data_IF_769952572665
#
_entry.id   IF_769952572665
#
_cell.length_a   1.000
_cell.length_b   1.000
_cell.length_c   1.000
_cell.angle_alpha   90.00
_cell.angle_beta   90.00
_cell.angle_gamma   90.00
#
_symmetry.space_group_name_H-M   'P 1'
#
loop_
_entity.id
_entity.type
_entity.pdbx_description
1 polymer ?
#
# COMPACT_ATOMS: atom_id res chain seq x y z
N UNK A 1 -15.01 15.54 21.00
CA UNK A 1 -14.63 15.99 19.77
C UNK A 1 -14.22 15.48 19.28
N UNK A 2 -14.81 14.44 17.93
CA UNK A 2 -13.53 12.99 17.32
C UNK A 2 -12.41 14.47 16.32
N UNK A 3 -11.37 13.97 17.08
CA UNK A 3 -9.77 14.82 16.07
C UNK A 3 -9.88 13.86 14.48
N UNK A 4 -10.23 14.48 14.03
CA UNK A 4 -9.65 13.92 12.26
C UNK A 4 -8.83 12.95 12.37
N UNK A 5 -9.23 11.73 11.91
CA UNK A 5 -8.12 10.53 11.70
C UNK A 5 -7.20 11.05 10.44
N UNK A 6 -7.53 11.79 9.33
CA UNK A 6 -7.05 12.36 8.67
C UNK A 6 -5.81 13.05 8.78
N UNK A 7 -6.17 14.28 9.89
CA UNK A 7 -5.24 15.41 10.57
C UNK A 7 -3.83 15.09 11.34
N UNK A 8 -4.44 13.96 12.01
CA UNK A 8 -3.69 12.73 12.68
C UNK A 8 -2.72 12.26 11.88
N UNK A 9 -3.03 11.56 10.47
CA UNK A 9 -2.17 10.55 9.38
C UNK A 9 -1.15 12.21 9.45
N UNK A 10 -1.32 13.01 9.07
CA UNK A 10 -0.56 13.87 8.73
C UNK A 10 0.35 14.40 9.35
N UNK A 11 0.03 14.52 10.77
CA UNK A 11 0.78 15.15 11.93
C UNK A 11 1.54 14.15 12.61
N UNK A 12 1.58 12.38 12.41
CA UNK A 12 1.59 11.71 13.03
C UNK A 12 3.32 11.84 13.74
N UNK A 13 2.74 12.16 14.57
CA UNK A 13 4.72 12.32 15.90
C UNK A 13 5.24 10.35 16.10
N UNK A 14 6.63 10.92 16.50
CA UNK A 14 7.49 10.05 16.52
C UNK A 14 6.89 9.08 17.72
N UNK A 15 6.75 9.52 18.79
CA UNK A 15 6.09 9.15 20.37
C UNK A 15 5.37 8.35 19.53
N UNK A 16 3.90 8.57 18.56
CA UNK A 16 3.05 7.53 18.34
C UNK A 16 3.21 6.20 17.72
N UNK A 17 4.26 6.95 16.53
CA UNK A 17 4.44 5.89 15.54
C UNK A 17 5.71 4.51 16.49
N UNK A 18 6.88 4.89 17.63
CA UNK A 18 7.35 4.38 18.33
C UNK A 18 6.75 3.25 19.36
N UNK A 19 5.37 3.92 19.62
CA UNK A 19 4.63 3.25 20.72
C UNK A 19 3.59 2.76 20.26
N UNK A 20 3.19 2.52 19.39
CA UNK A 20 2.58 1.58 18.29
C UNK A 20 3.10 -0.04 18.38
N UNK A 21 4.75 0.71 17.54
CA UNK A 21 5.52 -0.39 16.79
C UNK A 21 5.68 -1.15 17.82
N UNK A 22 6.28 -0.67 19.23
CA UNK A 22 7.03 -1.16 20.10
C UNK A 22 5.67 -2.24 20.80
N UNK A 23 4.16 -1.41 21.13
CA UNK A 23 2.87 -2.73 21.22
C UNK A 23 2.92 -3.40 20.42
N UNK A 24 2.91 -3.26 19.34
CA UNK A 24 2.57 -4.94 18.51
C UNK A 24 4.00 -5.48 18.33
N UNK A 25 4.82 -5.40 18.50
CA UNK A 25 5.75 -6.26 18.32
C UNK A 25 6.50 -6.86 19.59
N UNK A 26 5.74 -6.29 20.78
CA UNK A 26 5.82 -6.71 21.84
C UNK A 26 4.89 -8.31 22.22
N UNK A 27 4.07 -8.28 21.39
CA UNK A 27 3.00 -9.20 21.21
C UNK A 27 3.79 -10.82 20.73
N UNK A 28 4.59 -10.73 20.26
CA UNK A 28 5.88 -11.75 19.38
C UNK A 28 6.97 -11.79 21.23
N UNK A 29 7.85 -10.84 20.77
CA UNK A 29 9.07 -10.72 21.39
C UNK A 29 8.75 -9.19 22.88
N UNK A 30 8.25 -9.86 24.27
CA UNK A 30 8.01 -9.06 25.10
C UNK A 30 8.83 -8.13 25.79
N UNK A 31 10.17 -8.89 25.40
CA UNK A 31 10.81 -7.59 26.02
C UNK A 31 11.53 -6.95 24.92
N UNK A 32 11.38 -6.88 23.63
CA UNK A 32 11.77 -6.04 22.56
C UNK A 32 11.48 -4.47 23.12
N UNK A 33 11.97 -3.51 22.08
CA UNK A 33 11.89 -1.97 22.64
C UNK A 33 12.22 -1.52 21.48
N UNK A 34 11.55 -0.06 21.40
CA UNK A 34 12.00 0.44 20.09
C UNK A 34 13.31 1.30 20.98
N UNK A 35 14.33 1.69 20.14
CA UNK A 35 15.88 2.92 20.29
C UNK A 35 15.01 4.54 20.67
N UNK A 36 13.79 4.84 20.03
CA UNK A 36 13.60 6.30 20.00
C UNK A 36 13.56 6.58 18.48
N UNK A 37 14.59 5.68 17.77
CA UNK A 37 14.67 6.02 16.28
C UNK A 37 13.71 6.06 15.49
N UNK A 38 12.90 6.86 14.56
CA UNK A 38 12.58 6.60 13.79
C UNK A 38 12.46 7.95 12.64
N UNK A 39 12.93 7.06 11.24
CA UNK A 39 13.25 7.70 10.24
C UNK A 39 12.47 7.57 8.78
N UNK A 40 11.89 8.70 8.95
CA UNK A 40 11.29 8.58 7.49
C UNK A 40 11.17 8.06 6.23
N UNK A 41 10.54 7.06 5.72
CA UNK A 41 11.13 6.57 4.09
C UNK A 41 10.32 8.03 3.02
N UNK A 42 10.75 7.75 2.46
CA UNK A 42 9.91 8.36 0.93
C UNK A 42 9.03 7.62 0.53
N UNK A 43 7.57 8.08 1.02
CA UNK A 43 5.89 7.59 0.19
C UNK A 43 5.37 8.56 0.26
N UNK A 44 4.38 8.38 -0.78
CA UNK A 44 3.51 9.51 -0.77
C UNK A 44 2.20 9.42 -0.31
N UNK A 45 1.61 8.35 -0.44
CA UNK A 45 0.34 7.34 0.24
C UNK A 45 0.33 7.28 1.37
N UNK A 46 1.48 6.53 1.44
CA UNK A 46 1.17 5.84 3.07
C UNK A 46 2.43 6.81 4.04
N UNK A 47 2.30 6.66 5.41
CA UNK A 47 3.58 7.56 6.01
C UNK A 47 4.74 6.14 6.38
N UNK A 48 5.70 5.71 6.03
CA UNK A 48 6.39 4.58 6.22
C UNK A 48 7.68 5.22 6.76
N UNK A 49 8.28 4.30 7.92
CA UNK A 49 9.02 4.43 8.70
C UNK A 49 10.07 3.60 9.09
N UNK A 50 10.89 3.41 9.13
CA UNK A 50 12.69 2.96 9.45
C UNK A 50 13.12 3.11 10.75
N UNK A 51 12.22 2.21 11.88
CA UNK A 51 12.32 2.25 13.13
C UNK A 51 13.32 1.10 13.35
N UNK A 52 14.12 1.72 14.61
CA UNK A 52 15.41 0.74 14.94
C UNK A 52 14.57 0.32 16.32
N UNK A 53 15.48 -0.96 16.78
CA UNK A 53 14.84 -1.75 17.51
C UNK A 53 16.59 -1.83 18.86
N UNK A 54 16.01 -2.44 19.85
CA UNK A 54 17.13 -2.51 20.92
C UNK A 54 18.10 -3.35 20.92
N UNK A 55 17.64 -4.30 19.73
CA UNK A 55 18.65 -5.70 19.66
C UNK A 55 19.54 -5.20 18.34
N UNK A 56 19.42 -3.88 17.90
CA UNK A 56 20.37 -3.49 16.60
C UNK A 56 19.43 -3.69 15.63
N UNK A 57 18.77 -4.47 14.93
CA UNK A 57 17.33 -4.50 14.35
C UNK A 57 16.68 -3.78 13.95
N UNK A 58 15.87 -4.02 12.61
CA UNK A 58 15.53 -2.30 12.24
C UNK A 58 14.25 -3.13 11.45
N UNK A 59 12.68 -2.21 11.28
CA UNK A 59 11.81 -2.50 10.92
C UNK A 59 11.33 -1.32 10.28
N UNK A 60 10.46 -1.81 8.97
CA UNK A 60 9.92 -1.15 8.22
C UNK A 60 8.37 -0.91 8.56
N UNK A 61 7.66 0.49 8.69
CA UNK A 61 6.45 0.62 9.28
C UNK A 61 5.56 1.05 8.10
N UNK A 62 4.13 0.73 7.95
CA UNK A 62 4.20 1.82 7.31
C UNK A 62 2.04 2.02 7.44
N UNK A 63 1.94 3.15 7.99
CA UNK A 63 0.87 3.40 8.48
C UNK A 63 -0.24 4.09 7.37
N UNK A 64 -1.36 3.72 7.35
CA UNK A 64 -2.18 3.68 6.19
C UNK A 64 -2.71 4.97 6.21
N UNK A 65 -2.99 5.68 5.09
CA UNK A 65 -4.08 7.02 4.82
C UNK A 65 -5.39 6.69 5.13
N UNK A 66 -5.96 7.02 6.42
CA UNK A 66 -7.38 6.78 6.95
C UNK A 66 -8.64 6.82 5.72
N UNK A 67 -8.97 6.25 5.49
CA UNK A 67 -10.46 6.57 4.29
C UNK A 67 -9.97 5.52 3.10
N UNK A 68 -8.88 5.69 2.56
CA UNK A 68 -8.31 4.79 2.08
C UNK A 68 -8.22 3.14 1.41
N UNK A 69 -8.24 2.61 2.92
CA UNK A 69 -8.36 0.66 2.48
C UNK A 69 -8.97 0.50 4.07
N UNK A 70 -10.03 -0.41 3.82
CA UNK A 70 -10.60 -1.33 5.04
C UNK A 70 -9.67 -1.82 5.90
N UNK A 71 -10.13 -2.16 7.19
CA UNK A 71 -8.63 -3.16 7.47
C UNK A 71 -9.10 -5.01 6.94
N UNK A 72 -9.98 -5.07 6.11
CA UNK A 72 -10.45 -6.49 5.48
C UNK A 72 -9.49 -6.07 4.05
N UNK A 73 -9.34 -5.25 3.35
CA UNK A 73 -8.88 -4.54 2.53
C UNK A 73 -7.37 -5.06 2.48
N UNK A 74 -7.11 -4.90 3.50
CA UNK A 74 -5.16 -4.42 3.97
C UNK A 74 -5.32 -5.81 4.21
N UNK A 75 -5.57 -6.64 5.06
CA UNK A 75 -5.86 -8.29 5.31
C UNK A 75 -5.25 -8.93 3.77
N UNK A 76 -6.53 -8.85 2.97
CA UNK A 76 -6.61 -9.35 2.00
C UNK A 76 -5.09 -9.17 0.93
N UNK A 77 -4.55 -7.98 1.21
CA UNK A 77 -3.31 -7.86 0.24
C UNK A 77 -2.06 -8.72 0.95
N UNK A 78 -1.82 -8.67 2.64
CA UNK A 78 -1.18 -9.19 3.21
C UNK A 78 -1.53 -10.83 3.19
N UNK A 79 -2.92 -11.54 2.95
CA UNK A 79 -2.49 -13.19 2.96
C UNK A 79 -2.24 -13.17 1.28
N UNK A 80 -2.61 -12.14 0.02
CA UNK A 80 -2.14 -12.79 -1.12
C UNK A 80 -0.22 -12.43 -0.64
N UNK A 81 0.28 -11.15 -0.29
CA UNK A 81 1.89 -11.95 0.04
C UNK A 81 2.16 -12.69 0.48
N UNK A 82 1.51 -13.42 1.75
CA UNK A 82 1.69 -14.87 2.04
C UNK A 82 1.83 -15.77 1.01
N UNK A 83 0.64 -15.95 0.23
CA UNK A 83 0.55 -16.63 -0.50
C UNK A 83 1.43 -16.71 -1.92
N UNK A 84 2.31 -15.33 -2.19
CA UNK A 84 3.27 -15.10 -2.76
C UNK A 84 4.65 -15.75 -2.33
N UNK A 85 5.31 -15.58 -1.16
CA UNK A 85 5.98 -15.38 -0.45
C UNK A 85 6.00 -17.47 -0.13
N UNK A 86 4.98 -18.23 0.21
CA UNK A 86 4.65 -19.45 0.40
C UNK A 86 5.13 -20.14 -1.43
N UNK A 87 4.56 -19.34 -2.27
CA UNK A 87 4.84 -19.87 -3.70
C UNK A 87 6.67 -19.64 -3.83
N UNK A 88 7.53 -19.41 -3.15
CA UNK A 88 8.61 -18.67 -3.42
C UNK A 88 9.41 -17.64 -4.30
N UNK A 89 7.96 -16.13 -4.08
CA UNK A 89 8.10 -15.23 -4.92
C UNK A 89 8.64 -14.58 -4.08
N UNK A 90 9.51 -14.01 -4.57
CA UNK A 90 10.51 -12.76 -3.76
C UNK A 90 9.99 -11.64 -3.68
N UNK A 91 8.84 -11.61 -2.94
CA UNK A 91 8.07 -10.64 -2.29
C UNK A 91 8.76 -10.23 -0.63
N UNK A 92 8.08 -9.44 -0.05
CA UNK A 92 8.10 -9.25 1.38
C UNK A 92 6.69 -8.83 2.31
N UNK A 93 6.42 -10.00 2.77
CA UNK A 93 5.56 -10.31 3.98
C UNK A 93 5.51 -9.64 4.86
N UNK A 94 4.50 -9.01 5.24
CA UNK A 94 4.23 -8.10 6.85
C UNK A 94 4.73 -9.32 7.71
N UNK A 95 5.65 -8.83 9.10
CA UNK A 95 5.16 -9.43 10.28
C UNK A 95 4.07 -9.75 10.73
N UNK A 96 3.67 -11.28 11.58
CA UNK A 96 2.76 -11.26 12.39
C UNK A 96 3.01 -11.52 13.49
N UNK A 97 2.87 -10.92 14.43
CA UNK A 97 2.79 -10.28 15.94
C UNK A 97 1.38 -10.88 16.48
N UNK A 98 1.33 -12.00 17.09
CA UNK A 98 0.09 -12.04 18.06
C UNK A 98 -0.96 -12.23 17.16
N UNK A 99 -0.66 -13.25 16.20
CA UNK A 99 -1.62 -13.63 15.07
C UNK A 99 -2.45 -12.74 14.20
N UNK A 100 -1.73 -11.39 14.13
CA UNK A 100 -2.01 -10.18 13.75
C UNK A 100 -0.54 -9.65 12.30
N UNK A 101 -1.32 -9.54 11.51
CA UNK A 101 -0.76 -8.47 10.45
C UNK A 101 -1.07 -7.22 10.06
N UNK A 102 -2.23 -6.58 10.58
CA UNK A 102 -2.80 -5.70 10.20
C UNK A 102 -3.28 -5.06 12.06
N UNK A 103 -2.14 -4.04 12.50
CA UNK A 103 -2.76 -3.84 13.49
C UNK A 103 -3.12 -1.89 13.94
N UNK A 104 -3.41 -1.34 14.95
CA UNK A 104 -4.23 0.05 15.00
C UNK A 104 -3.66 0.57 16.03
N UNK A 105 -3.31 1.78 16.06
CA UNK A 105 -2.74 2.70 16.80
C UNK A 105 -3.97 3.42 17.74
N UNK A 106 -3.89 4.17 19.18
CA UNK A 106 -4.40 4.30 19.82
C UNK A 106 -5.46 5.15 19.02
N UNK A 107 -4.78 6.51 18.19
CA UNK A 107 -5.72 7.22 17.56
C UNK A 107 -6.91 6.40 16.74
N UNK A 108 -6.90 5.04 15.88
CA UNK A 108 -7.30 3.94 15.30
C UNK A 108 -7.06 4.89 13.96
N UNK A 109 -5.39 4.49 13.35
CA UNK A 109 -5.24 4.12 11.98
C UNK A 109 -4.22 2.85 12.17
N UNK A 110 -4.66 2.30 10.90
CA UNK A 110 -3.99 1.15 10.26
C UNK A 110 -3.06 1.08 9.89
N UNK A 111 -2.00 0.36 10.71
CA UNK A 111 -0.68 0.25 10.42
C UNK A 111 -0.13 -1.38 9.96
N UNK A 112 1.46 -1.64 9.64
CA UNK A 112 1.47 -2.82 9.49
C UNK A 112 3.30 -2.93 9.43
N UNK A 113 3.83 -3.43 9.87
CA UNK A 113 5.22 -4.29 10.22
C UNK A 113 5.90 -4.85 9.21
N UNK A 114 6.92 -4.27 8.46
CA UNK A 114 7.40 -5.08 7.81
C UNK A 114 8.94 -5.24 7.70
N UNK A 115 9.70 -6.36 7.72
CA UNK A 115 11.26 -6.80 7.50
C UNK A 115 12.15 -5.84 6.70
N UNK A 116 12.91 -5.38 7.48
CA UNK A 116 13.78 -4.41 6.73
C UNK A 116 14.36 -5.10 5.46
N UNK A 117 14.49 -5.09 3.99
CA UNK A 117 15.37 -5.63 3.37
C UNK A 117 15.82 -4.92 2.58
N UNK A 118 17.25 -5.43 2.68
CA UNK A 118 18.30 -4.42 1.88
C UNK A 118 18.79 -4.94 0.50
N UNK A 119 18.86 -3.88 0.00
CA UNK A 119 18.94 -4.02 -2.26
C UNK A 119 19.28 -2.51 -2.33
N UNK A 120 20.20 -3.00 -3.56
CA UNK A 120 20.49 -2.02 -4.45
C UNK A 120 19.34 -1.88 -5.45
N UNK A 121 19.11 -0.28 -5.84
CA UNK A 121 18.20 0.12 -7.37
C UNK A 121 19.49 -0.14 -7.95
N UNK A 122 18.67 -0.89 -9.64
CA UNK A 122 19.58 -1.09 -10.64
C UNK A 122 19.22 -0.10 -11.21
N UNK A 123 19.80 -0.02 -11.65
CA UNK A 123 20.24 1.13 -13.17
C UNK A 123 19.58 0.75 -14.26
N UNK A 124 20.09 -0.42 -15.00
CA UNK A 124 19.91 -0.85 -16.44
C UNK A 124 18.81 -2.41 -16.05
N UNK A 125 18.24 -2.79 -16.74
CA UNK A 125 17.82 -4.10 -16.88
C UNK A 125 18.17 -4.99 -18.36
N UNK A 126 19.25 -5.96 -18.13
CA UNK A 126 19.86 -6.43 -19.31
C UNK A 126 18.42 -7.48 -19.72
N UNK A 127 18.62 -7.74 -21.13
CA UNK A 127 17.94 -8.83 -21.67
C UNK A 127 17.20 -10.18 -20.30
N UNK A 128 18.63 -10.84 -19.78
CA UNK A 128 18.31 -11.87 -19.03
C UNK A 128 17.80 -12.09 -17.72
N UNK A 129 17.70 -10.45 -17.11
CA UNK A 129 17.06 -9.98 -15.94
C UNK A 129 15.69 -9.75 -16.38
N UNK A 130 15.52 -9.23 -17.99
CA UNK A 130 13.72 -9.06 -18.10
C UNK A 130 13.07 -10.24 -18.47
N UNK A 131 14.29 -11.06 -18.56
CA UNK A 131 13.54 -12.72 -18.78
C UNK A 131 12.96 -13.22 -17.09
N UNK A 132 13.99 -13.28 -16.50
CA UNK A 132 13.61 -13.39 -15.45
C UNK A 132 12.53 -12.69 -14.33
N UNK A 133 12.59 -11.09 -14.47
CA UNK A 133 11.21 -9.74 -14.28
C UNK A 133 9.71 -11.15 -14.62
N UNK A 134 9.75 -11.04 -16.12
CA UNK A 134 8.59 -12.07 -16.85
C UNK A 134 8.22 -13.31 -15.78
N UNK A 135 9.43 -13.85 -15.92
CA UNK A 135 8.99 -15.09 -15.52
C UNK A 135 8.33 -14.90 -13.71
N UNK A 136 8.92 -13.62 -12.70
CA UNK A 136 8.24 -13.52 -11.25
C UNK A 136 6.84 -12.95 -11.93
N UNK A 137 6.55 -12.23 -12.67
CA UNK A 137 5.30 -11.78 -13.10
C UNK A 137 4.52 -12.66 -13.32
N UNK A 138 4.86 -13.55 -14.05
CA UNK A 138 3.87 -14.85 -14.50
C UNK A 138 3.33 -15.98 -13.51
N UNK A 139 4.60 -16.06 -12.78
CA UNK A 139 4.59 -16.66 -11.18
C UNK A 139 3.81 -16.05 -10.45
N UNK A 140 3.71 -14.45 -10.05
CA UNK A 140 2.48 -14.00 -9.25
C UNK A 140 1.12 -14.02 -10.00
N UNK A 141 1.19 -14.25 -11.76
CA UNK A 141 -0.17 -14.43 -12.17
C UNK A 141 -1.14 -15.88 -11.77
N UNK A 142 0.19 -16.63 -11.90
CA UNK A 142 -0.49 -18.22 -11.19
C UNK A 142 -0.93 -18.22 -10.07
N UNK A 143 -0.24 -17.55 -8.89
CA UNK A 143 -0.87 -18.14 -7.57
C UNK A 143 -2.25 -16.79 -7.71
N UNK A 144 -2.51 -15.75 -8.47
CA UNK A 144 -3.20 -14.87 -8.40
C UNK A 144 -4.37 -15.53 -8.85
N UNK A 145 -3.99 -16.14 -9.48
CA UNK A 145 -5.69 -17.24 -10.44
C UNK A 145 -5.83 -18.07 -9.51
N UNK A 146 -5.15 -18.47 -8.32
CA UNK A 146 -6.15 -19.38 -7.26
C UNK A 146 -6.27 -18.37 -6.04
N UNK A 147 -6.32 -17.22 -5.88
CA UNK A 147 -6.63 -16.46 -4.72
C UNK A 147 -7.31 -15.41 -5.25
N UNK A 148 -8.97 -15.22 -5.21
CA UNK A 148 -9.58 -14.36 -5.99
C UNK A 148 -9.70 -13.07 -4.49
N UNK A 149 -9.14 -12.03 -4.98
CA UNK A 149 -9.93 -11.13 -4.73
C UNK A 149 -11.44 -10.75 -4.11
N UNK A 150 -11.68 -10.40 -2.91
CA UNK A 150 -13.22 -10.50 -2.65
C UNK A 150 -13.28 -8.52 -2.13
N UNK A 151 -12.47 -8.28 -1.68
CA UNK A 151 -12.04 -6.53 -1.02
C UNK A 151 -11.55 -5.37 -1.52
N UNK A 152 -10.35 -6.17 -2.13
CA UNK A 152 -10.11 -5.13 -3.20
C UNK A 152 -10.21 -4.80 -4.05
N UNK A 153 -10.36 -3.52 -4.81
CA UNK A 153 -10.93 -2.93 -5.88
C UNK A 153 -10.40 -4.26 -7.26
N UNK A 154 -11.34 -4.90 -8.15
CA UNK A 154 -11.19 -5.13 -9.17
C UNK A 154 -10.66 -3.93 -10.29
N UNK A 155 -9.80 -4.07 -11.17
CA UNK A 155 -9.70 -2.83 -12.41
C UNK A 155 -11.09 -2.65 -12.98
N UNK A 156 -11.68 -1.67 -13.37
CA UNK A 156 -12.80 -1.51 -14.56
C UNK A 156 -12.71 -0.18 -14.74
N UNK A 157 -13.24 0.03 -15.43
CA UNK A 157 -13.41 1.57 -16.44
C UNK A 157 -13.90 2.80 -15.76
N UNK A 158 -15.04 2.26 -14.23
CA UNK A 158 -15.61 3.36 -14.35
C UNK A 158 -14.93 3.92 -13.34
N UNK A 159 -14.03 3.37 -12.36
CA UNK A 159 -13.68 3.65 -11.19
C UNK A 159 -12.14 4.34 -11.51
N UNK A 160 -11.80 3.50 -13.02
CA UNK A 160 -10.01 3.86 -13.23
C UNK A 160 -10.24 5.11 -14.53
N UNK A 161 -11.27 5.30 -15.19
CA UNK A 161 -11.28 6.15 -16.12
C UNK A 161 -12.80 7.04 -15.82
N UNK A 162 -13.72 6.69 -16.15
CA UNK A 162 -15.25 7.83 -15.73
C UNK A 162 -15.21 8.54 -14.50
N UNK A 163 -14.90 7.97 -13.45
CA UNK A 163 -14.91 8.82 -11.76
C UNK A 163 -13.79 9.76 -12.20
N UNK A 164 -12.50 9.63 -12.11
CA UNK A 164 -11.47 10.80 -12.51
C UNK A 164 -11.71 11.34 -13.61
N UNK A 165 -12.51 11.35 -14.57
CA UNK A 165 -12.59 12.21 -15.63
C UNK A 165 -13.92 13.05 -15.09
N UNK A 166 -15.29 12.85 -14.36
CA UNK A 166 -16.04 13.27 -13.99
C UNK A 166 -15.76 14.43 -12.65
N UNK A 167 -15.09 13.81 -12.03
CA UNK A 167 -14.25 14.19 -10.73
C UNK A 167 -13.36 15.80 -11.26
N UNK A 168 -12.48 15.54 -12.55
CA UNK A 168 -11.77 16.80 -13.35
C UNK A 168 -12.62 17.90 -14.03
N UNK A 169 -13.48 17.31 -14.49
CA UNK A 169 -14.99 18.09 -15.19
C UNK A 169 -15.60 18.78 -13.92
N UNK A 170 -16.15 17.99 -12.93
CA UNK A 170 -16.66 18.56 -11.71
C UNK A 170 -15.76 19.92 -10.70
N UNK A 171 -14.73 19.79 -10.76
CA UNK A 171 -13.69 20.19 -9.80
C UNK A 171 -13.72 21.68 -9.88
N UNK A 172 -14.03 22.57 -11.35
CA UNK A 172 -14.14 23.73 -11.43
C UNK A 172 -12.13 24.57 -11.28
N UNK A 173 -11.79 22.91 -11.47
CA UNK A 173 -9.81 23.67 -11.60
C UNK A 173 -9.81 23.50 -13.31
N UNK A 174 -10.20 23.54 -14.23
CA UNK A 174 -10.20 23.67 -15.67
C UNK A 174 -10.65 24.94 -16.06
N UNK A 175 -9.43 25.41 -16.93
CA UNK A 175 -9.60 26.48 -17.92
C UNK A 175 -11.10 26.14 -19.03
N UNK A 176 -12.16 26.90 -18.51
CA UNK A 176 -13.20 26.73 -19.47
C UNK A 176 -13.10 26.65 -20.96
N UNK A 177 -12.12 27.30 -21.67
CA UNK A 177 -11.17 27.09 -23.23
C UNK A 177 -11.11 25.29 -23.44
N UNK A 178 -10.44 24.92 -22.50
CA UNK A 178 -10.30 23.08 -22.57
C UNK A 178 -11.49 22.12 -22.39
N UNK A 179 -12.48 22.82 -21.16
CA UNK A 179 -13.76 21.46 -21.00
C UNK A 179 -14.30 20.61 -22.01
N UNK A 180 -15.06 21.10 -23.41
CA UNK A 180 -15.38 20.90 -24.07
C UNK A 180 -14.54 19.53 -24.76
N UNK A 181 -13.58 20.18 -24.78
CA UNK A 181 -12.24 19.05 -25.59
C UNK A 181 -11.93 17.96 -24.87
N UNK A 182 -11.46 18.10 -23.21
CA UNK A 182 -11.23 17.83 -22.63
C UNK A 182 -12.37 16.40 -22.35
N UNK A 183 -13.48 16.78 -22.28
CA UNK A 183 -14.76 16.03 -22.17
C UNK A 183 -14.92 15.02 -23.51
N UNK A 184 -14.99 15.29 -24.72
CA UNK A 184 -14.97 14.74 -25.66
C UNK A 184 -13.81 14.01 -26.22
N UNK A 185 -12.41 13.65 -25.25
CA UNK A 185 -11.52 13.19 -25.20
C UNK A 185 -11.80 12.11 -25.22
N UNK A 186 -11.88 12.86 -23.23
CA UNK A 186 -12.28 11.57 -21.84
C UNK A 186 -13.54 10.61 -21.99
N UNK A 187 -14.23 11.20 -22.89
CA UNK A 187 -15.94 10.02 -22.94
C UNK A 187 -15.16 9.27 -23.95
N UNK A 188 -14.17 9.57 -25.27
CA UNK A 188 -14.05 8.45 -26.01
C UNK A 188 -12.78 7.60 -25.54
N UNK A 189 -12.38 7.60 -24.43
CA UNK A 189 -11.45 7.02 -23.58
C UNK A 189 -11.76 6.30 -22.63
N UNK A 190 -13.07 6.64 -22.05
CA UNK A 190 -13.96 5.93 -21.12
C UNK A 190 -14.23 4.54 -22.12
N UNK A 191 -15.08 5.05 -22.92
CA UNK A 191 -15.76 4.27 -24.12
C UNK A 191 -14.83 3.14 -24.29
N UNK A 192 -13.57 3.34 -24.86
CA UNK A 192 -12.41 1.96 -25.30
C UNK A 192 -12.04 1.24 -23.88
N UNK A 193 -11.81 1.99 -22.57
CA UNK A 193 -11.64 1.59 -21.83
C UNK A 193 -12.57 0.20 -21.39
N UNK A 194 -14.44 0.71 -21.42
CA UNK A 194 -15.31 -0.11 -20.90
C UNK A 194 -15.28 -1.18 -21.82
N UNK A 195 -15.23 -1.18 -23.14
CA UNK A 195 -15.06 -2.13 -24.04
C UNK A 195 -13.46 -2.86 -23.85
N UNK A 196 -12.92 -2.86 -23.31
CA UNK A 196 -11.31 -3.39 -23.30
C UNK A 196 -11.72 -4.13 -21.90
N UNK A 197 -11.83 -3.19 -20.43
CA UNK A 197 -11.99 -4.13 -19.22
C UNK A 197 -13.23 -5.06 -19.38
N UNK A 198 -14.63 -4.66 -19.91
CA UNK A 198 -16.04 -5.61 -19.42
C UNK A 198 -16.84 -6.32 -20.47
N UNK A 199 -15.84 -5.94 -21.81
CA UNK A 199 -16.40 -6.51 -22.79
C UNK A 199 -15.22 -8.17 -23.41
#
# INVERSE_FOLDING_TARGET
>A
MSVDQTELFFQLKPESILDAVEAAIQREEPTLRCTGRALALNSLENRVYDVELDDESHVVTKFYRPGRWTKEQIQEEHDFLFALDDAEIPVVSPYICGDESVFTTKEGIFFTIFPKVKGRLMDELGADRIKTLGRYIGRIHNVGEHFPFRYRRALNARQWAEEPMEYILDSGLMDPLYHARYEQVGRAIVARATAALEG
#
